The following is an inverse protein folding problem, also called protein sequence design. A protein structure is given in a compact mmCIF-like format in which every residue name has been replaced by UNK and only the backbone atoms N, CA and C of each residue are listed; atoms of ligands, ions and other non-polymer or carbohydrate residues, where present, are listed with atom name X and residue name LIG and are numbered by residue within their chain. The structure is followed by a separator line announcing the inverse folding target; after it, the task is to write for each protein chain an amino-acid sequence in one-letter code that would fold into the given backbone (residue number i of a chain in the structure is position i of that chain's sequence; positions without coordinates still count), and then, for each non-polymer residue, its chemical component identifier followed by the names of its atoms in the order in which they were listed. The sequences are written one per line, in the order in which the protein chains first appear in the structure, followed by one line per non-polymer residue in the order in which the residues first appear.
data_IF_722498504726
#
_entry.id   IF_722498504726
#
_cell.length_a   1.000
_cell.length_b   1.000
_cell.length_c   1.000
_cell.angle_alpha   90.00
_cell.angle_beta   90.00
_cell.angle_gamma   90.00
#
_symmetry.space_group_name_H-M   'P 1'
#
loop_
_entity.id
_entity.type
_entity.pdbx_description
1 polymer ?
#
# COMPACT_ATOMS: atom_id res chain seq x y z
N UNK A 1 45.52 2.72 -1.93
CA UNK A 1 44.19 3.28 -1.30
C UNK A 1 43.26 1.97 -1.04
N UNK A 2 43.56 1.05 -0.14
CA UNK A 2 42.48 0.03 -0.32
C UNK A 2 42.00 -0.37 1.14
N UNK A 3 42.50 0.59 2.21
CA UNK A 3 41.99 0.87 3.56
C UNK A 3 40.77 1.45 3.30
N UNK A 4 40.95 2.80 3.08
CA UNK A 4 39.20 3.57 2.27
C UNK A 4 38.27 3.10 1.90
N UNK A 5 38.20 2.10 1.07
CA UNK A 5 37.82 1.17 0.18
C UNK A 5 37.30 -0.24 0.90
N UNK A 6 38.11 -0.30 1.78
CA UNK A 6 37.39 -1.41 2.88
C UNK A 6 36.47 -0.76 4.04
N UNK A 7 36.83 0.34 4.35
CA UNK A 7 36.27 1.12 5.30
C UNK A 7 34.66 2.00 4.62
N UNK A 8 34.76 2.21 3.21
CA UNK A 8 33.25 2.38 2.05
C UNK A 8 32.30 0.93 2.53
N UNK A 9 33.09 0.24 2.55
CA UNK A 9 32.23 -1.54 2.72
C UNK A 9 31.74 -1.71 3.95
N UNK A 10 31.93 -1.75 4.71
CA UNK A 10 32.06 -1.36 6.45
C UNK A 10 31.25 -0.46 6.91
N UNK A 11 31.21 0.63 6.13
CA UNK A 11 30.35 1.98 6.57
C UNK A 11 29.02 1.73 5.34
N UNK A 12 28.89 0.84 4.33
CA UNK A 12 27.95 0.91 3.70
C UNK A 12 27.25 -0.43 4.17
N UNK A 13 27.75 -1.40 4.79
CA UNK A 13 26.66 -2.34 5.34
C UNK A 13 26.18 -2.14 6.78
N UNK A 14 26.72 -1.00 8.12
CA UNK A 14 26.25 -0.28 8.69
C UNK A 14 25.42 0.59 8.29
N UNK A 15 25.21 1.22 7.39
CA UNK A 15 24.04 2.53 6.82
C UNK A 15 22.96 1.63 6.67
N UNK A 16 23.13 0.59 5.56
CA UNK A 16 22.16 -0.64 5.39
C UNK A 16 21.75 -1.07 6.29
N UNK A 17 21.82 -1.36 7.36
CA UNK A 17 21.38 -1.66 8.66
C UNK A 17 20.73 -1.05 9.27
N UNK A 18 21.08 0.10 9.65
CA UNK A 18 20.36 1.37 10.14
C UNK A 18 19.25 1.57 9.23
N UNK A 19 19.57 2.11 7.95
CA UNK A 19 17.88 2.07 7.25
C UNK A 19 16.89 0.91 7.60
N UNK A 20 17.30 -0.11 7.34
CA UNK A 20 16.50 -1.80 7.99
C UNK A 20 15.74 -1.43 8.61
N UNK A 21 16.92 -0.59 10.02
CA UNK A 21 16.05 -1.30 11.18
C UNK A 21 15.26 -0.01 11.70
N UNK A 22 15.44 1.65 10.90
CA UNK A 22 14.40 2.73 11.04
C UNK A 22 13.28 2.59 10.25
N UNK A 23 13.15 1.91 8.99
CA UNK A 23 11.93 1.44 8.55
C UNK A 23 11.42 0.22 8.86
N UNK A 24 11.82 -0.59 9.35
CA UNK A 24 10.98 -1.61 10.24
C UNK A 24 10.25 -1.05 11.57
N UNK A 25 10.97 -0.10 12.40
CA UNK A 25 10.45 0.32 12.71
C UNK A 25 9.46 1.19 12.98
N UNK A 26 9.45 2.23 11.98
CA UNK A 26 8.52 3.06 11.64
C UNK A 26 7.25 2.14 11.00
N UNK A 27 7.46 1.22 10.17
CA UNK A 27 6.21 0.48 9.57
C UNK A 27 5.68 0.08 10.93
N UNK A 28 6.23 -0.92 11.88
CA UNK A 28 5.74 -1.33 13.25
C UNK A 28 5.09 -0.26 13.98
N UNK A 29 5.61 1.04 14.24
CA UNK A 29 4.57 1.72 14.97
C UNK A 29 3.01 2.76 14.15
N UNK A 30 3.59 2.15 12.49
CA UNK A 30 2.15 2.49 12.16
C UNK A 30 0.98 1.51 11.85
N UNK A 31 2.07 0.62 12.14
CA UNK A 31 0.55 -0.63 11.89
C UNK A 31 -0.12 -0.55 13.57
N UNK A 32 0.74 0.03 14.71
CA UNK A 32 -0.25 -0.05 16.15
C UNK A 32 -1.11 0.78 15.85
N UNK A 33 -0.71 2.02 15.31
CA UNK A 33 -1.67 3.46 15.38
C UNK A 33 -2.73 2.96 14.11
N UNK A 34 -2.70 2.12 13.42
CA UNK A 34 -3.58 1.93 12.56
C UNK A 34 -4.49 0.47 13.23
N UNK A 35 -3.90 0.34 14.28
CA UNK A 35 -4.33 -0.59 15.00
C UNK A 35 -5.83 -0.39 15.88
N UNK A 36 -5.07 0.93 16.79
CA UNK A 36 -5.39 1.52 17.54
C UNK A 36 -6.85 2.57 17.23
N UNK A 37 -6.49 3.24 15.96
CA UNK A 37 -7.58 4.27 15.07
C UNK A 37 -8.07 3.76 13.69
N UNK A 38 -8.55 2.57 13.56
CA UNK A 38 -9.10 1.56 12.18
C UNK A 38 -9.85 2.64 11.51
N UNK A 39 -11.03 3.50 12.22
CA UNK A 39 -11.80 4.15 11.30
C UNK A 39 -11.25 5.29 11.04
N UNK A 40 -9.85 5.81 11.69
CA UNK A 40 -9.27 7.45 11.07
C UNK A 40 -8.70 6.82 9.92
N UNK A 41 -7.59 5.35 10.32
CA UNK A 41 -6.93 4.88 9.36
C UNK A 41 -7.96 4.66 7.86
N UNK A 42 -9.15 4.48 7.75
CA UNK A 42 -10.22 4.05 6.98
C UNK A 42 -10.12 5.50 6.23
N UNK A 43 -10.09 6.54 6.83
CA UNK A 43 -10.28 7.83 6.36
C UNK A 43 -9.49 8.66 5.79
N UNK A 44 -8.17 8.28 6.63
CA UNK A 44 -6.95 8.73 5.94
C UNK A 44 -6.75 7.64 4.62
N UNK A 45 -6.83 6.39 4.65
CA UNK A 45 -6.83 5.89 3.23
C UNK A 45 -7.53 6.21 2.03
N UNK A 46 -8.79 6.48 2.42
CA UNK A 46 -10.07 7.61 1.24
C UNK A 46 -9.75 8.59 1.16
N UNK A 47 -9.10 9.19 1.85
CA UNK A 47 -8.18 10.68 1.10
C UNK A 47 -7.07 10.52 0.45
N UNK A 48 -5.93 9.70 0.71
CA UNK A 48 -4.67 9.43 -0.11
C UNK A 48 -5.13 8.82 -1.35
N UNK A 49 -6.03 8.31 -1.35
CA UNK A 49 -6.38 7.56 -2.63
C UNK A 49 -7.14 8.43 -3.50
N UNK A 50 -7.90 9.98 -3.27
CA UNK A 50 -8.67 10.58 -3.73
C UNK A 50 -7.67 11.45 -4.16
N UNK A 51 -6.64 11.88 -3.05
CA UNK A 51 -5.54 12.87 -3.53
C UNK A 51 -4.65 12.15 -5.20
N UNK A 52 -4.08 10.81 -5.03
CA UNK A 52 -3.66 10.00 -5.84
C UNK A 52 -4.61 10.23 -7.24
N UNK A 53 -5.63 10.08 -7.17
CA UNK A 53 -6.52 10.23 -8.01
C UNK A 53 -6.77 11.67 -9.19
N UNK A 54 -6.66 12.38 -8.25
CA UNK A 54 -6.49 13.85 -8.16
C UNK A 54 -5.01 14.18 -8.73
N UNK A 55 -4.03 13.76 -8.70
CA UNK A 55 -3.11 13.89 -9.21
C UNK A 55 -2.47 13.46 -10.63
N UNK A 56 -3.45 11.88 -10.63
CA UNK A 56 -3.16 11.33 -12.51
C UNK A 56 -4.02 12.10 -13.00
N UNK A 57 -5.56 12.63 -12.87
CA UNK A 57 -6.42 13.91 -13.43
C UNK A 57 -5.57 15.05 -13.88
N UNK A 58 -4.69 15.66 -12.87
CA UNK A 58 -3.90 16.48 -12.97
C UNK A 58 -2.35 16.19 -13.85
N UNK A 59 -2.04 14.91 -14.18
CA UNK A 59 -1.56 14.68 -15.32
C UNK A 59 -2.09 14.90 -16.53
N UNK A 60 -3.11 13.82 -16.68
CA UNK A 60 -3.72 14.08 -17.96
C UNK A 60 -4.01 15.59 -18.49
N UNK A 61 -3.92 16.44 -18.00
CA UNK A 61 -4.41 17.84 -18.17
C UNK A 61 -3.09 18.60 -18.46
N UNK A 62 -2.27 18.92 -17.90
CA UNK A 62 -0.69 19.26 -17.93
C UNK A 62 0.40 18.44 -18.80
N UNK A 63 0.04 17.14 -19.09
CA UNK A 63 1.23 16.41 -19.57
C UNK A 63 0.61 15.55 -20.34
N UNK A 64 1.34 15.66 -21.86
CA UNK A 64 1.12 14.27 -22.58
C UNK A 64 1.41 13.53 -22.24
N UNK A 65 1.86 12.50 -21.40
CA UNK A 65 2.25 11.42 -20.69
C UNK A 65 1.77 9.96 -21.32
N UNK A 66 2.57 9.35 -20.97
CA UNK A 66 2.31 8.07 -21.67
C UNK A 66 0.53 7.06 -21.67
N UNK A 67 -0.07 7.64 -22.36
CA UNK A 67 -1.63 7.42 -21.85
C UNK A 67 -2.44 6.05 -21.34
N UNK A 68 -1.52 5.44 -21.90
CA UNK A 68 -2.16 3.59 -21.28
C UNK A 68 -1.39 3.56 -19.76
N UNK A 69 -0.12 4.13 -19.39
CA UNK A 69 -0.08 4.42 -17.93
C UNK A 69 -1.12 4.64 -17.33
N UNK A 70 -1.25 6.42 -17.38
CA UNK A 70 -2.36 6.91 -16.98
C UNK A 70 -3.79 6.45 -16.89
N UNK A 71 -3.67 5.69 -17.71
CA UNK A 71 -5.22 4.86 -17.90
C UNK A 71 -5.31 3.84 -17.00
N UNK A 72 -4.45 2.94 -17.26
CA UNK A 72 -4.07 1.88 -16.33
C UNK A 72 -4.28 2.42 -14.59
N UNK A 73 -3.57 3.13 -14.06
CA UNK A 73 -3.64 3.73 -13.25
C UNK A 73 -5.05 4.51 -12.40
N UNK A 74 -5.89 5.01 -13.22
CA UNK A 74 -7.10 5.46 -13.05
C UNK A 74 -7.97 4.62 -13.29
N UNK A 75 -8.00 3.05 -13.61
CA UNK A 75 -8.61 1.94 -13.72
C UNK A 75 -8.11 1.06 -12.22
N UNK A 76 -7.05 1.38 -11.75
CA UNK A 76 -6.31 1.16 -10.55
C UNK A 76 -7.30 1.41 -9.44
N UNK A 77 -7.27 3.14 -9.43
CA UNK A 77 -7.65 4.37 -8.74
C UNK A 77 -9.58 3.70 -8.86
N UNK A 78 -9.80 3.31 -9.70
CA UNK A 78 -11.51 2.62 -9.44
C UNK A 78 -11.38 1.65 -8.83
N UNK A 79 -10.66 0.71 -9.46
CA UNK A 79 -10.90 -0.70 -8.39
C UNK A 79 -10.81 -0.79 -6.95
N UNK A 80 -9.40 -0.03 -6.48
CA UNK A 80 -9.48 0.50 -5.27
C UNK A 80 -10.12 1.20 -4.87
N UNK A 81 -11.32 2.06 -4.96
CA UNK A 81 -12.40 2.31 -4.40
C UNK A 81 -13.36 1.76 -4.10
N UNK A 82 -13.86 0.54 -5.33
CA UNK A 82 -14.54 -0.65 -4.94
C UNK A 82 -13.99 -1.28 -3.58
N UNK A 83 -12.51 -1.74 -3.73
CA UNK A 83 -12.04 -2.34 -2.47
C UNK A 83 -12.18 -1.60 -1.57
N UNK A 84 -12.09 0.02 -1.36
CA UNK A 84 -12.50 0.44 -0.30
C UNK A 84 -14.02 1.07 0.63
N UNK A 85 -14.45 -0.04 -0.07
CA UNK A 85 -16.33 -0.04 0.14
C UNK A 85 -16.67 -0.93 1.57
N UNK A 86 -15.48 -1.94 1.17
CA UNK A 86 -15.69 -3.51 2.00
C UNK A 86 -14.70 -3.15 3.06
N UNK A 87 -13.67 -1.93 3.66
CA UNK A 87 -13.49 -1.87 4.85
C UNK A 87 -13.85 -1.88 6.02
N UNK A 88 -14.02 -2.45 6.88
CA UNK A 88 -12.46 -2.79 7.68
C UNK A 88 -12.44 -4.47 6.94
N UNK A 89 -13.65 -5.26 6.59
CA UNK A 89 -13.64 -6.87 6.47
C UNK A 89 -12.44 -6.78 4.93
N UNK A 90 -11.98 -6.90 5.04
CA UNK A 90 -11.15 -7.17 3.54
C UNK A 90 -10.73 -8.25 3.20
N UNK A 91 -11.41 -9.17 2.73
CA UNK A 91 -11.25 -10.84 2.32
C UNK A 91 -9.62 -11.05 1.58
N UNK A 92 -8.76 -11.68 2.19
CA UNK A 92 -7.78 -11.93 0.99
C UNK A 92 -8.13 -12.88 -0.31
N UNK A 93 -8.91 -13.64 0.14
CA UNK A 93 -9.88 -14.01 -1.27
C UNK A 93 -10.80 -13.68 -2.33
N UNK A 94 -11.21 -12.49 -1.92
CA UNK A 94 -12.06 -11.78 -2.65
C UNK A 94 -11.46 -11.70 -3.72
N UNK A 95 -12.16 -11.70 -5.16
CA UNK A 95 -11.36 -11.28 -6.76
C UNK A 95 -11.14 -10.00 -6.99
N UNK A 96 -11.64 -8.99 -6.12
CA UNK A 96 -11.01 -7.58 -6.01
C UNK A 96 -9.89 -7.12 -5.61
N UNK A 97 -9.22 -7.69 -4.30
CA UNK A 97 -8.37 -7.93 -3.53
C UNK A 97 -7.03 -8.70 -4.62
N UNK A 98 -7.31 -9.89 -5.26
CA UNK A 98 -6.28 -10.15 -5.99
C UNK A 98 -6.26 -9.44 -7.46
N UNK A 99 -7.48 -8.66 -8.00
CA UNK A 99 -7.32 -8.12 -9.10
C UNK A 99 -6.39 -6.56 -8.50
N UNK A 100 -7.02 -6.19 -7.51
CA UNK A 100 -5.91 -4.97 -7.20
C UNK A 100 -4.02 -5.40 -7.03
N UNK A 101 -3.84 -6.61 -6.28
CA UNK A 101 -2.49 -7.06 -6.38
C UNK A 101 -1.98 -6.95 -7.78
N UNK A 102 -3.10 -7.88 -8.97
CA UNK A 102 -2.07 -7.80 -10.32
C UNK A 102 -1.83 -6.95 -10.78
N UNK A 103 -3.18 -5.55 -10.49
CA UNK A 103 -2.74 -4.13 -11.25
C UNK A 103 -1.74 -3.19 -10.92
N UNK A 104 -1.02 -3.63 -9.68
CA UNK A 104 -0.22 -3.45 -8.99
C UNK A 104 1.51 -3.17 -9.78
N UNK A 105 1.49 -5.04 -9.82
CA UNK A 105 2.42 -5.21 -10.86
C UNK A 105 2.30 -4.62 -11.86
N UNK A 106 1.54 -4.89 -12.68
CA UNK A 106 1.55 -5.09 -14.07
C UNK A 106 1.38 -2.91 -14.14
N UNK A 107 0.44 -2.40 -13.51
CA UNK A 107 1.11 -1.13 -13.35
C UNK A 107 3.09 -0.67 -13.44
N UNK A 108 3.51 -1.11 -12.31
CA UNK A 108 4.54 -0.75 -11.97
C UNK A 108 5.83 -1.69 -13.18
N UNK A 109 4.91 -2.93 -13.95
CA UNK A 109 5.77 -3.06 -15.20
C UNK A 109 5.94 -2.43 -16.08
N UNK A 110 4.81 -1.91 -16.49
CA UNK A 110 4.34 -0.78 -17.66
C UNK A 110 5.18 0.62 -17.06
N UNK A 111 5.55 1.04 -16.01
CA UNK A 111 6.14 2.33 -16.11
C UNK A 111 7.33 2.29 -15.93
N UNK A 112 7.97 0.88 -15.24
CA UNK A 112 9.50 0.61 -15.47
C UNK A 112 9.93 0.81 -16.83
N UNK A 113 9.22 -0.43 -18.00
CA UNK A 113 9.16 -0.05 -19.45
C UNK A 113 9.36 0.62 -19.99
N UNK A 114 8.50 2.27 -19.54
CA UNK A 114 8.58 3.53 -20.24
C UNK A 114 10.11 4.09 -19.57
N UNK A 115 10.32 4.18 -18.33
CA UNK A 115 11.40 4.35 -18.01
C UNK A 115 12.27 4.03 -18.01
N UNK A 116 12.72 2.92 -18.75
CA UNK A 116 13.90 2.26 -19.43
C UNK A 116 14.21 2.47 -20.94
N UNK A 117 13.10 3.43 -21.32
CA UNK A 117 13.42 3.23 -22.80
C UNK A 117 13.78 4.59 -23.30
N UNK A 118 14.11 5.56 -22.33
CA UNK A 118 14.74 7.34 -22.44
C UNK A 118 16.00 7.39 -21.05
N UNK A 119 17.02 7.68 -21.82
CA UNK A 119 17.83 7.97 -20.73
C UNK A 119 17.40 9.62 -20.45
N UNK A 120 17.42 9.61 -19.31
CA UNK A 120 17.21 11.54 -18.96
C UNK A 120 18.55 12.07 -18.29
N UNK A 121 18.56 13.39 -18.31
CA UNK A 121 19.58 13.84 -17.42
C UNK A 121 18.51 13.87 -15.58
N UNK A 122 19.93 13.70 -14.90
CA UNK A 122 19.38 13.52 -13.06
C UNK A 122 18.38 14.07 -12.71
N UNK A 123 18.30 15.24 -12.88
CA UNK A 123 16.93 16.35 -12.52
C UNK A 123 15.80 15.75 -13.34
N UNK A 124 15.60 15.02 -14.34
CA UNK A 124 14.11 14.50 -14.94
C UNK A 124 13.62 13.04 -14.01
N UNK A 125 15.24 12.28 -13.90
CA UNK A 125 14.61 11.07 -13.26
C UNK A 125 14.50 11.24 -11.93
N UNK A 126 15.25 11.88 -11.03
CA UNK A 126 14.40 11.91 -9.62
C UNK A 126 13.14 12.46 -9.69
N UNK A 127 12.21 13.49 -10.79
CA UNK A 127 10.87 13.84 -10.93
C UNK A 127 10.41 12.22 -11.40
N UNK A 128 10.61 11.70 -11.75
CA UNK A 128 9.90 10.07 -12.24
C UNK A 128 10.20 9.70 -10.69
N UNK A 129 11.15 9.25 -10.47
CA UNK A 129 10.99 8.82 -8.89
C UNK A 129 10.51 9.15 -8.28
N UNK A 130 10.15 10.27 -8.02
CA UNK A 130 8.74 11.08 -7.20
C UNK A 130 7.35 10.55 -7.54
N UNK A 131 7.40 11.02 -8.94
CA UNK A 131 6.11 9.90 -9.66
C UNK A 131 5.63 9.01 -9.15
N UNK A 132 6.80 7.99 -9.10
CA UNK A 132 6.94 6.32 -9.00
C UNK A 132 6.53 6.33 -7.28
N UNK A 133 7.13 6.56 -6.62
CA UNK A 133 6.89 6.61 -5.12
C UNK A 133 5.58 7.29 -4.50
N UNK A 134 4.92 8.50 -5.20
CA UNK A 134 3.51 9.23 -4.26
C UNK A 134 2.83 8.42 -5.33
N UNK A 135 2.53 8.24 -6.81
CA UNK A 135 1.27 7.26 -6.99
C UNK A 135 1.49 5.75 -7.06
N UNK A 136 2.77 5.33 -7.59
CA UNK A 136 2.59 3.91 -7.45
C UNK A 136 2.92 3.10 -5.95
N UNK A 137 3.32 3.32 -5.29
CA UNK A 137 4.04 3.30 -3.99
C UNK A 137 2.79 3.61 -2.53
N UNK A 138 2.55 4.81 -2.45
CA UNK A 138 1.70 5.67 -1.53
C UNK A 138 0.24 4.47 -1.43
N UNK A 139 -0.40 3.92 -2.38
CA UNK A 139 -1.74 3.64 -1.91
C UNK A 139 -1.43 1.99 -1.63
N UNK A 140 -0.48 1.06 -2.72
CA UNK A 140 -0.36 -0.19 -2.14
C UNK A 140 0.26 -0.77 -0.41
N UNK A 141 1.37 0.28 -0.05
CA UNK A 141 1.33 0.39 1.10
C UNK A 141 0.90 1.13 2.44
N UNK A 142 0.06 1.84 2.07
CA UNK A 142 -0.98 2.48 2.81
C UNK A 142 -2.11 1.17 2.84
N UNK A 143 -2.45 0.08 2.17
CA UNK A 143 -3.06 -0.84 2.04
C UNK A 143 -2.85 -2.15 2.67
N UNK A 144 -1.52 -2.16 2.76
CA UNK A 144 -0.83 -3.40 3.21
C UNK A 144 -0.56 -3.14 4.88
N UNK A 145 -0.51 -2.01 5.20
CA UNK A 145 -0.06 -1.85 6.86
C UNK A 145 -1.75 -1.83 7.51
N UNK A 146 -2.82 -1.50 6.37
CA UNK A 146 -3.89 -1.68 6.87
C UNK A 146 -4.93 -2.92 7.14
N UNK A 147 -4.26 -3.91 6.39
CA UNK A 147 -4.39 -5.32 6.30
C UNK A 147 -3.99 -6.13 7.66
N UNK A 148 -2.65 -6.39 8.20
CA UNK A 148 -2.10 -6.43 9.01
C UNK A 148 -2.26 -6.25 10.39
N UNK A 149 -3.39 -4.93 10.49
CA UNK A 149 -3.74 -4.48 11.66
C UNK A 149 -5.65 -5.17 11.57
N UNK A 150 -6.03 -5.47 11.15
CA UNK A 150 -7.10 -6.06 10.49
C UNK A 150 -7.54 -7.82 10.78
N UNK A 151 -6.45 -8.33 10.47
CA UNK A 151 -6.35 -10.30 10.69
C UNK A 151 -6.38 -10.46 12.35
N UNK A 152 -5.65 -9.20 12.82
CA UNK A 152 -5.62 -9.84 14.25
C UNK A 152 -6.54 -9.78 15.07
N UNK A 153 -8.11 -8.64 14.63
CA UNK A 153 -9.29 -8.60 15.62
C UNK A 153 -10.31 -9.86 16.10
N UNK A 154 -9.97 -10.26 16.95
CA UNK A 154 -10.92 -11.54 17.26
C UNK A 154 -12.19 -11.84 16.51
N UNK A 155 -12.43 -12.79 16.43
CA UNK A 155 -13.71 -12.91 15.56
C UNK A 155 -15.13 -12.58 17.12
N UNK A 156 -15.83 -11.16 17.38
CA UNK A 156 -16.39 -11.30 18.00
C UNK A 156 -17.78 -12.54 17.69
N UNK A 157 -17.62 -13.10 18.91
CA UNK A 157 -18.50 -14.10 18.84
C UNK A 157 -19.59 -13.76 18.60
N UNK A 158 -19.74 -14.77 17.63
CA UNK A 158 -21.28 -14.80 16.92
C UNK A 158 -21.73 -16.22 18.16
N UNK A 159 -21.95 -15.79 19.24
CA UNK A 159 -23.27 -16.63 20.28
C UNK A 159 -23.81 -16.32 19.21
N UNK A 160 -24.68 -17.81 18.49
CA UNK A 160 -25.88 -17.65 18.23
C UNK A 160 -26.93 -17.65 19.59
N UNK A 161 -27.75 -16.56 19.41
CA UNK A 161 -28.69 -16.45 20.39
C UNK A 161 -29.50 -17.31 19.68
N UNK A 162 -29.65 -18.27 20.14
CA UNK A 162 -30.96 -19.71 19.92
C UNK A 162 -30.23 -21.03 19.82
N UNK A 163 -30.52 -21.58 21.07
CA UNK A 163 -31.40 -22.88 21.95
C UNK A 163 -31.13 -22.85 22.93
N UNK A 164 -32.22 -22.63 23.57
CA UNK A 164 -32.80 -22.86 24.98
C UNK A 164 -33.26 -24.43 25.01
N UNK A 165 -31.41 -25.06 25.75
CA UNK A 165 -31.88 -26.40 26.68
C UNK A 165 -32.39 -25.91 27.95
N UNK A 166 -33.55 -26.30 28.21
CA UNK A 166 -34.40 -26.22 29.64
C UNK A 166 -33.37 -26.85 30.76
N UNK A 167 -33.50 -26.56 31.50
CA UNK A 167 -32.80 -26.94 33.16
C UNK A 167 -33.80 -28.36 33.27
N UNK A 168 -33.25 -29.54 33.45
CA UNK A 168 -33.97 -30.96 33.75
C UNK A 168 -32.90 -30.75 35.34
N UNK A 169 -33.89 -30.74 36.58
CA UNK A 169 -33.34 -30.88 38.19
C UNK A 169 -33.40 -32.72 37.86
N UNK A 170 -32.48 -33.13 38.72
CA UNK A 170 -33.23 -34.35 38.98
C UNK A 170 -32.93 -34.67 40.64
N UNK A 171 -33.75 -35.16 41.56
CA UNK A 171 -33.52 -35.66 42.46
C UNK A 171 -32.74 -36.91 42.31
#
# INVERSE_FOLDING_TARGET
MWFLFLLTWVATIVQVCFVTLALAAGLYYLAELVEEYTVISGRIIKWLHLMVAVVYVGLIIFEDFYYSVTVLGLVSVGIYSLMLKDFPFIEISSPVFITSCVLVFVNHYFAFRYFSTVWHPFSENVLRFCFFTVCLWLVPFAFFVSLSANDNVLPTLQTPAGTSHSPVCPP
#
